data_IF_574517343270
#
_entry.id   IF_574517343270
#
_cell.length_a   1.000
_cell.length_b   1.000
_cell.length_c   1.000
_cell.angle_alpha   90.00
_cell.angle_beta   90.00
_cell.angle_gamma   90.00
#
_symmetry.space_group_name_H-M   'P 1'
#
loop_
_entity.id
_entity.type
_entity.pdbx_description
1 polymer ?
#
# COMPACT_ATOMS: atom_id res chain seq x y z
N UNK A 1 -8.69 -26.41 2.25
CA UNK A 1 -9.78 -25.40 1.46
C UNK A 1 -9.13 -23.93 1.86
N UNK A 2 -8.81 -23.52 1.03
CA UNK A 2 -8.12 -22.06 1.00
C UNK A 2 -9.32 -21.35 1.96
N UNK A 3 -8.66 -20.03 2.99
CA UNK A 3 -9.67 -19.51 3.66
C UNK A 3 -9.79 -17.58 3.26
N UNK A 4 -9.54 -17.98 2.30
CA UNK A 4 -8.93 -16.03 1.93
C UNK A 4 -8.67 -16.30 -0.11
N UNK A 5 -9.69 -15.18 -0.70
CA UNK A 5 -8.66 -15.27 -2.14
C UNK A 5 -8.53 -13.56 -2.23
N UNK A 6 -7.56 -13.54 -3.05
CA UNK A 6 -7.02 -12.16 -3.69
C UNK A 6 -7.01 -12.47 -5.55
N UNK A 7 -8.47 -11.67 -5.60
CA UNK A 7 -8.92 -11.81 -7.08
C UNK A 7 -8.96 -10.57 -8.54
N UNK A 8 -8.61 -10.84 -9.19
CA UNK A 8 -7.97 -9.48 -10.40
C UNK A 8 -9.59 -9.50 -11.03
N UNK A 9 -10.69 -8.79 -10.83
CA UNK A 9 -12.20 -8.90 -11.38
C UNK A 9 -12.40 -7.87 -12.17
N UNK A 10 -13.39 -8.51 -12.89
CA UNK A 10 -14.53 -7.04 -13.42
C UNK A 10 -15.67 -7.25 -12.93
N UNK A 11 -16.12 -5.55 -12.50
CA UNK A 11 -17.44 -5.71 -11.84
C UNK A 11 -18.18 -5.05 -12.45
N UNK A 12 -19.65 -4.91 -12.65
CA UNK A 12 -20.72 -4.37 -12.82
C UNK A 12 -21.70 -3.70 -11.82
N UNK A 13 -21.63 -2.31 -11.44
CA UNK A 13 -21.79 -2.32 -10.04
C UNK A 13 -23.55 -1.49 -10.36
N UNK A 14 -24.51 -1.65 -9.78
CA UNK A 14 -25.85 -0.98 -9.90
C UNK A 14 -25.66 0.33 -9.91
N UNK A 15 -26.41 1.10 -11.36
CA UNK A 15 -26.00 2.40 -10.85
C UNK A 15 -27.20 3.10 -9.93
N UNK A 16 -28.23 2.38 -9.45
CA UNK A 16 -29.08 2.97 -8.47
C UNK A 16 -28.53 2.55 -7.12
N UNK A 17 -27.50 1.86 -6.79
CA UNK A 17 -26.77 1.69 -5.41
C UNK A 17 -26.05 2.93 -5.09
N UNK A 18 -26.98 3.31 -3.96
CA UNK A 18 -26.53 4.35 -3.22
C UNK A 18 -25.56 4.48 -2.58
N UNK A 19 -24.75 3.32 -2.12
CA UNK A 19 -24.01 3.27 -1.22
C UNK A 19 -22.83 1.96 -1.70
N UNK A 20 -21.98 2.15 -2.54
CA UNK A 20 -20.92 0.88 -3.75
C UNK A 20 -20.30 0.76 -2.90
N UNK A 21 -19.65 -0.64 -2.43
CA UNK A 21 -18.79 -1.08 -1.65
C UNK A 21 -17.33 -1.01 -1.99
N UNK A 22 -17.21 -1.11 -3.64
CA UNK A 22 -16.18 -1.65 -4.27
C UNK A 22 -14.95 -0.17 -4.12
N UNK A 23 -14.14 0.01 -3.64
CA UNK A 23 -12.84 1.05 -3.88
C UNK A 23 -12.40 1.08 -5.22
N UNK A 24 -12.19 2.00 -5.90
CA UNK A 24 -10.97 1.94 -7.54
C UNK A 24 -10.38 3.50 -6.85
N UNK A 25 -8.78 3.59 -7.22
CA UNK A 25 -8.31 4.43 -7.25
C UNK A 25 -7.88 4.88 -8.14
N UNK A 26 -8.56 6.18 -8.93
CA UNK A 26 -8.38 6.72 -9.86
C UNK A 26 -7.84 8.35 -9.83
N UNK A 27 -6.88 8.51 -11.34
CA UNK A 27 -5.69 9.82 -11.17
C UNK A 27 -6.70 10.94 -11.82
N UNK A 28 -6.96 12.05 -11.05
CA UNK A 28 -8.02 13.00 -11.44
C UNK A 28 -7.02 14.15 -12.19
N UNK A 29 -7.90 14.59 -12.70
CA UNK A 29 -6.88 16.28 -13.54
C UNK A 29 -5.95 16.53 -13.43
N UNK A 30 -5.98 17.09 -12.03
CA UNK A 30 -5.03 17.45 -11.40
C UNK A 30 -4.20 17.07 -11.08
N UNK A 31 -3.63 15.01 -11.36
CA UNK A 31 -2.74 14.53 -11.17
C UNK A 31 -3.06 14.20 -9.64
N UNK A 32 -3.29 14.20 -8.83
CA UNK A 32 -3.98 13.71 -7.17
C UNK A 32 -4.76 12.01 -7.88
N UNK A 33 -4.21 11.23 -6.60
CA UNK A 33 -4.84 9.71 -7.02
C UNK A 33 -5.81 10.55 -5.38
N UNK A 34 -7.37 9.99 -6.48
CA UNK A 34 -8.67 9.83 -4.95
C UNK A 34 -8.86 8.35 -5.05
N UNK A 35 -9.29 7.66 -3.45
CA UNK A 35 -9.71 6.79 -3.50
C UNK A 35 -11.71 6.87 -3.85
N UNK A 36 -12.45 6.07 -4.88
CA UNK A 36 -13.89 6.40 -5.12
C UNK A 36 -14.22 5.11 -4.95
N UNK A 37 -15.63 5.10 -4.59
CA UNK A 37 -16.61 4.43 -4.89
C UNK A 37 -17.52 4.43 -6.04
N UNK A 38 -17.34 3.91 -7.18
CA UNK A 38 -17.81 4.24 -8.44
C UNK A 38 -18.62 3.30 -9.06
N UNK A 39 -20.18 3.80 -9.49
CA UNK A 39 -20.77 2.85 -10.06
C UNK A 39 -21.05 2.55 -11.39
N UNK A 40 -20.99 1.67 -12.12
CA UNK A 40 -21.23 1.09 -13.39
C UNK A 40 -19.87 -0.14 -13.54
N UNK A 41 -19.20 -0.37 -14.88
CA UNK A 41 -18.26 -0.90 -14.83
C UNK A 41 -16.64 -0.91 -14.72
N UNK A 42 -15.92 -1.46 -13.89
CA UNK A 42 -14.50 -1.25 -14.01
C UNK A 42 -13.89 -2.92 -13.34
N UNK A 43 -12.69 -2.93 -13.31
CA UNK A 43 -11.89 -4.01 -13.36
C UNK A 43 -11.07 -3.29 -11.95
N UNK A 44 -10.29 -4.42 -11.23
CA UNK A 44 -9.87 -4.28 -10.13
C UNK A 44 -9.57 -5.14 -9.48
N UNK A 45 -7.74 -5.18 -8.73
CA UNK A 45 -7.96 -6.47 -8.02
C UNK A 45 -8.31 -6.41 -6.03
N UNK A 46 -9.44 -6.95 -6.01
CA UNK A 46 -10.18 -7.02 -4.90
C UNK A 46 -10.29 -8.28 -3.77
N UNK A 47 -10.18 -7.98 -2.45
CA UNK A 47 -10.36 -9.53 -1.53
C UNK A 47 -11.76 -9.84 -1.70
N UNK A 48 -11.69 -11.24 -1.45
CA UNK A 48 -13.00 -12.19 -1.58
C UNK A 48 -14.10 -12.09 -0.99
N UNK A 49 -13.45 -11.01 -0.02
CA UNK A 49 -14.62 -10.26 1.29
C UNK A 49 -15.31 -9.13 0.64
N UNK A 50 -14.71 -8.11 0.02
CA UNK A 50 -15.22 -7.08 -0.69
C UNK A 50 -16.11 -7.30 -1.72
N UNK A 51 -15.77 -8.64 -2.63
CA UNK A 51 -16.34 -9.55 -3.58
C UNK A 51 -17.61 -10.33 -2.90
N UNK A 52 -17.54 -10.58 -2.09
CA UNK A 52 -18.83 -11.30 -1.45
C UNK A 52 -19.66 -10.61 -0.82
N UNK A 53 -19.28 -9.26 -0.18
CA UNK A 53 -20.66 -8.33 -0.05
C UNK A 53 -20.87 -7.89 -0.93
N UNK A 54 -20.19 -7.24 -2.22
CA UNK A 54 -20.84 -6.56 -3.67
C UNK A 54 -21.88 -7.80 -4.21
N UNK A 55 -21.48 -9.42 -4.16
CA UNK A 55 -22.44 -9.47 -4.84
C UNK A 55 -24.03 -9.83 -4.19
N UNK A 56 -23.74 -10.07 -2.29
CA UNK A 56 -25.03 -9.47 -1.90
C UNK A 56 -25.75 -8.25 -2.15
N UNK A 57 -25.01 -7.52 -2.62
CA UNK A 57 -25.71 -5.98 -2.83
C UNK A 57 -26.17 -5.73 -4.75
N UNK A 58 -25.92 -7.14 -5.58
CA UNK A 58 -26.40 -7.51 -6.84
C UNK A 58 -25.48 -6.93 -7.93
N UNK A 59 -24.21 -7.05 -7.09
CA UNK A 59 -22.98 -6.42 -8.10
C UNK A 59 -22.80 -7.46 -8.68
N UNK A 60 -22.67 -7.82 -9.96
CA UNK A 60 -21.81 -8.57 -11.08
C UNK A 60 -20.69 -8.88 -10.98
N UNK A 61 -20.42 -9.77 -10.56
CA UNK A 61 -18.31 -9.99 -10.35
C UNK A 61 -17.88 -11.41 -11.34
N UNK A 62 -17.15 -10.52 -12.41
CA UNK A 62 -16.21 -11.83 -13.32
C UNK A 62 -14.88 -11.89 -12.84
N UNK A 63 -14.33 -13.15 -11.82
CA UNK A 63 -13.19 -13.14 -11.57
C UNK A 63 -12.29 -13.90 -12.63
N UNK A 64 -10.90 -13.13 -13.21
CA UNK A 64 -10.43 -13.14 -14.36
C UNK A 64 -9.15 -13.89 -13.55
N UNK A 65 -8.53 -13.12 -12.56
CA UNK A 65 -7.41 -14.82 -11.71
C UNK A 65 -8.07 -14.44 -10.01
N UNK A 66 -7.16 -15.57 -9.74
CA UNK A 66 -7.50 -15.35 -8.24
C UNK A 66 -6.03 -16.03 -7.55
N UNK A 67 -5.37 -15.69 -6.19
CA UNK A 67 -4.71 -15.85 -5.79
C UNK A 67 -5.22 -16.37 -4.34
N UNK A 68 -5.16 -17.83 -4.23
CA UNK A 68 -5.76 -18.36 -2.78
C UNK A 68 -4.84 -17.83 -1.81
N UNK A 69 -5.00 -17.79 -0.44
CA UNK A 69 -4.44 -17.77 0.70
C UNK A 69 -5.14 -18.15 1.62
N UNK A 70 -3.98 -18.49 2.37
CA UNK A 70 -4.58 -19.18 4.33
C UNK A 70 -4.57 -17.69 5.08
N UNK A 71 -5.71 -18.09 5.57
CA UNK A 71 -6.14 -17.08 6.82
C UNK A 71 -5.16 -17.39 8.17
N UNK A 72 -5.05 -16.45 8.88
CA UNK A 72 -4.19 -16.61 9.88
C UNK A 72 -3.98 -15.19 11.14
N UNK A 73 -3.60 -15.22 12.33
CA UNK A 73 -3.84 -14.08 13.26
C UNK A 73 -2.31 -14.22 13.64
N UNK A 74 -1.10 -14.29 12.76
CA UNK A 74 0.33 -14.36 13.53
C UNK A 74 0.56 -13.34 14.19
N UNK A 75 0.08 -12.35 14.28
CA UNK A 75 0.50 -11.20 15.05
C UNK A 75 -0.72 -11.06 16.25
N UNK A 76 -1.50 -11.62 16.47
CA UNK A 76 -2.18 -11.86 17.65
C UNK A 76 -1.63 -11.38 19.20
N UNK A 77 -0.44 -12.08 19.08
CA UNK A 77 -0.03 -12.19 20.71
C UNK A 77 0.98 -11.02 20.52
N UNK A 78 1.45 -10.18 19.96
CA UNK A 78 1.78 -8.64 19.74
C UNK A 78 0.73 -7.95 19.84
N UNK A 79 -0.32 -8.10 19.49
CA UNK A 79 -1.78 -7.33 18.91
C UNK A 79 -1.80 -7.03 20.69
N UNK A 80 -2.50 -7.77 21.18
CA UNK A 80 -2.67 -8.64 22.48
C UNK A 80 -1.94 -7.61 23.55
N UNK A 81 -0.60 -7.92 23.82
CA UNK A 81 0.65 -7.11 24.45
C UNK A 81 0.94 -5.82 24.72
N UNK A 82 0.31 -4.65 23.26
CA UNK A 82 0.86 -3.72 22.98
C UNK A 82 -0.68 -2.99 23.19
N UNK A 83 -1.88 -3.67 23.12
CA UNK A 83 -3.35 -3.31 23.03
C UNK A 83 -3.24 -2.96 24.98
N UNK A 84 -2.76 -4.07 25.82
CA UNK A 84 -2.51 -4.10 27.10
C UNK A 84 -1.97 -2.92 27.55
N UNK A 85 -0.88 -2.88 27.06
CA UNK A 85 0.24 -1.83 27.05
C UNK A 85 -0.44 -0.11 26.91
N UNK A 86 -1.51 -0.04 25.76
CA UNK A 86 -1.90 1.09 25.72
C UNK A 86 -3.29 1.44 26.61
N UNK A 87 -3.93 0.22 27.45
CA UNK A 87 -5.20 0.09 28.14
C UNK A 87 -4.69 0.40 29.50
N UNK A 88 -3.76 -0.07 30.30
CA UNK A 88 -3.10 0.03 31.29
C UNK A 88 -1.86 1.23 31.75
N UNK A 89 -1.21 1.65 30.71
CA UNK A 89 -0.09 2.56 30.54
C UNK A 89 -0.85 4.16 31.41
N UNK A 90 0.29 4.86 31.60
CA UNK A 90 0.18 6.26 32.20
C UNK A 90 0.15 6.70 30.36
N UNK A 91 0.07 7.82 30.56
CA UNK A 91 0.01 8.93 28.76
C UNK A 91 0.62 8.82 28.10
N UNK A 92 2.20 8.39 28.47
CA UNK A 92 3.44 8.44 27.51
C UNK A 92 3.23 6.88 26.94
N UNK A 93 3.00 6.05 27.50
CA UNK A 93 2.85 4.60 27.25
C UNK A 93 1.68 4.21 26.58
N UNK A 94 0.40 5.05 26.63
CA UNK A 94 -0.46 4.56 25.62
C UNK A 94 -0.36 5.20 24.51
N UNK A 95 0.63 6.76 24.41
CA UNK A 95 0.77 6.84 23.38
C UNK A 95 2.00 6.28 22.39
N UNK A 96 2.86 5.89 22.72
CA UNK A 96 3.70 4.85 22.35
C UNK A 96 2.85 3.46 22.10
N UNK A 97 2.27 2.86 22.49
CA UNK A 97 1.65 1.73 22.19
C UNK A 97 0.38 1.60 21.43
N UNK A 98 -0.02 3.28 21.14
CA UNK A 98 -1.00 3.50 19.71
C UNK A 98 -0.03 3.39 18.62
N UNK A 99 1.16 4.80 18.75
CA UNK A 99 1.99 4.60 17.96
C UNK A 99 2.42 3.42 17.32
N UNK A 100 2.70 2.41 18.11
CA UNK A 100 3.21 1.04 17.58
C UNK A 100 1.68 0.02 16.54
N UNK A 101 0.77 0.46 17.44
CA UNK A 101 -0.27 -0.58 16.49
C UNK A 101 -0.58 0.07 15.19
N UNK A 102 -0.34 1.30 14.93
CA UNK A 102 -0.98 2.09 14.01
C UNK A 102 0.40 1.42 12.64
N UNK A 103 1.46 1.85 13.44
CA UNK A 103 2.93 1.76 12.34
C UNK A 103 2.80 -0.16 11.86
N UNK A 104 2.70 -0.74 12.86
CA UNK A 104 2.23 -1.88 12.64
C UNK A 104 1.72 -2.44 11.12
N UNK A 105 0.49 -1.84 11.25
CA UNK A 105 -0.64 -2.15 9.83
C UNK A 105 0.23 -0.98 8.82
N UNK A 106 1.01 -0.31 9.03
CA UNK A 106 2.00 0.50 8.13
C UNK A 106 3.18 0.19 7.21
N UNK A 107 3.48 -0.90 7.96
CA UNK A 107 4.64 -2.11 7.53
C UNK A 107 4.52 -2.33 6.71
N UNK A 108 3.44 -3.50 6.82
CA UNK A 108 2.53 -4.16 5.45
C UNK A 108 2.45 -3.47 4.53
N UNK A 109 1.66 -2.25 4.10
CA UNK A 109 1.47 -1.55 3.22
C UNK A 109 2.77 -0.91 2.88
N UNK A 110 3.96 -0.79 3.02
CA UNK A 110 4.84 0.26 2.67
C UNK A 110 5.54 -0.50 1.56
N UNK A 111 5.78 0.60 0.35
CA UNK A 111 6.54 0.79 -0.98
C UNK A 111 7.49 -0.08 -0.72
N UNK A 112 7.57 -0.88 -1.44
CA UNK A 112 9.32 -1.62 -1.25
C UNK A 112 10.54 -0.58 -1.92
N UNK A 113 9.65 0.18 -3.17
CA UNK A 113 10.83 1.05 -3.21
C UNK A 113 11.50 2.41 -2.17
N UNK A 114 12.74 2.21 -1.78
CA UNK A 114 13.48 2.76 -1.14
C UNK A 114 14.58 3.75 -1.91
N UNK A 115 13.78 4.97 -1.42
CA UNK A 115 14.88 6.60 -1.65
C UNK A 115 15.88 6.00 -1.53
N UNK A 116 16.94 6.12 -1.78
CA UNK A 116 18.35 6.31 -1.36
C UNK A 116 18.82 8.06 -1.66
N UNK A 117 19.16 8.84 -0.44
CA UNK A 117 20.00 10.28 -0.21
C UNK A 117 21.07 10.03 -0.22
N UNK A 118 22.22 9.94 -0.84
CA UNK A 118 23.69 10.38 -0.99
C UNK A 118 24.05 11.84 -0.81
N UNK A 119 24.87 12.20 0.07
CA UNK A 119 25.80 13.53 0.20
C UNK A 119 26.85 13.59 -0.43
N UNK A 120 26.91 13.92 -1.56
CA UNK A 120 28.67 13.73 -2.61
C UNK A 120 28.79 15.42 -2.49
N UNK A 121 30.28 15.46 -2.17
CA UNK A 121 30.78 16.75 -1.88
C UNK A 121 32.07 16.95 -3.25
N UNK A 122 32.18 16.04 -4.33
CA UNK A 122 32.54 16.06 -5.41
C UNK A 122 31.57 15.72 -6.60
N UNK A 123 31.29 16.50 -7.74
CA UNK A 123 31.06 16.08 -9.08
C UNK A 123 31.61 14.64 -9.47
N UNK A 124 32.91 14.73 -9.47
CA UNK A 124 33.61 13.28 -10.33
C UNK A 124 32.85 11.93 -9.13
N UNK A 125 32.37 12.01 -8.00
CA UNK A 125 31.55 10.67 -7.38
C UNK A 125 30.27 10.58 -8.34
N UNK A 126 29.97 11.30 -9.17
CA UNK A 126 28.71 11.34 -9.77
C UNK A 126 28.64 10.13 -11.14
N UNK A 127 30.01 10.36 -11.31
CA UNK A 127 30.35 9.65 -13.01
C UNK A 127 30.54 8.14 -12.63
N UNK A 128 30.61 7.41 -11.54
CA UNK A 128 30.32 6.01 -10.98
C UNK A 128 28.74 5.69 -10.93
N UNK A 129 28.25 6.35 -10.70
CA UNK A 129 27.23 6.22 -10.21
C UNK A 129 25.88 6.21 -11.31
N UNK A 130 26.37 6.51 -12.70
CA UNK A 130 25.46 6.87 -13.84
C UNK A 130 25.42 5.93 -14.79
N UNK A 131 26.51 5.29 -14.61
CA UNK A 131 25.91 3.84 -15.57
C UNK A 131 25.08 2.99 -14.90
N UNK A 132 24.69 2.44 -14.02
CA UNK A 132 23.93 2.06 -12.91
C UNK A 132 22.75 1.99 -12.92
N UNK A 133 21.72 3.74 -13.27
CA UNK A 133 20.49 4.34 -12.09
C UNK A 133 20.25 5.55 -13.21
N UNK A 134 18.88 5.80 -13.05
CA UNK A 134 17.98 6.40 -13.32
C UNK A 134 18.03 7.51 -12.51
N UNK A 135 18.50 8.51 -12.63
CA UNK A 135 18.85 9.45 -11.66
C UNK A 135 17.90 10.66 -12.22
N UNK A 136 17.03 11.53 -11.25
CA UNK A 136 16.95 12.89 -11.33
C UNK A 136 17.47 13.36 -10.61
N UNK A 137 18.10 14.87 -11.35
CA UNK A 137 19.16 15.76 -10.64
C UNK A 137 17.80 16.85 -9.88
N UNK A 138 17.87 17.04 -8.90
CA UNK A 138 17.17 18.70 -8.55
C UNK A 138 18.75 19.12 -7.72
N UNK A 139 18.64 20.28 -7.92
CA UNK A 139 19.55 21.34 -7.86
C UNK A 139 18.76 22.36 -6.73
N UNK A 140 19.69 22.62 -6.11
CA UNK A 140 19.11 23.29 -4.78
C UNK A 140 20.73 24.47 -3.99
N UNK A 141 20.77 24.91 -5.14
CA UNK A 141 21.76 26.47 -5.46
C UNK A 141 23.02 25.80 -5.45
N UNK A 142 23.83 26.81 -5.66
CA UNK A 142 25.19 26.46 -6.40
C UNK A 142 26.27 25.39 -5.94
N UNK A 143 26.19 24.80 -4.95
CA UNK A 143 27.14 23.67 -4.65
C UNK A 143 26.36 22.45 -3.81
N UNK A 144 25.54 22.54 -4.09
CA UNK A 144 24.76 20.93 -2.98
C UNK A 144 23.40 20.10 -4.55
N UNK A 145 24.45 18.92 -5.23
CA UNK A 145 23.41 18.78 -5.78
C UNK A 145 22.73 17.23 -5.05
N UNK A 146 21.15 17.27 -5.08
CA UNK A 146 20.56 16.20 -4.31
C UNK A 146 20.11 15.13 -6.06
N UNK A 147 20.88 13.81 -5.75
CA UNK A 147 20.32 12.71 -6.46
C UNK A 147 19.18 11.75 -6.04
N UNK A 148 18.12 11.54 -6.33
CA UNK A 148 17.34 10.11 -6.42
C UNK A 148 17.82 9.02 -6.92
N UNK A 149 18.35 8.26 -5.93
CA UNK A 149 18.29 6.41 -6.64
C UNK A 149 16.61 6.03 -6.49
N UNK A 150 16.13 5.07 -7.13
CA UNK A 150 15.18 3.78 -6.89
C UNK A 150 16.17 2.44 -7.08
N UNK A 151 16.48 1.63 -5.82
CA UNK A 151 16.35 0.47 -6.11
C UNK A 151 15.33 -0.30 -5.25
N UNK A 152 14.69 -0.75 -6.38
CA UNK A 152 13.06 -1.94 -5.86
C UNK A 152 14.44 -3.12 -5.34
N UNK A 153 14.38 -3.78 -3.92
CA UNK A 153 14.72 -4.75 -3.22
C UNK A 153 14.07 -5.67 -3.65
N UNK A 154 14.68 -6.19 -4.71
CA UNK A 154 14.30 -7.93 -4.55
C UNK A 154 14.06 -8.77 -3.37
N UNK A 155 13.14 -8.95 -3.09
CA UNK A 155 12.73 -10.07 -1.74
C UNK A 155 13.20 -11.45 -2.63
N UNK A 156 14.46 -12.48 -2.03
CA UNK A 156 14.52 -13.86 -2.41
C UNK A 156 13.28 -14.36 -2.10
N UNK A 157 12.88 -14.72 -3.25
CA UNK A 157 11.67 -15.79 -3.36
C UNK A 157 12.32 -17.29 -2.49
N UNK A 158 11.57 -17.44 -0.82
CA UNK A 158 11.54 -18.41 -0.57
C UNK A 158 10.78 -20.03 -1.21
#
# INVERSE_FOLDING_TARGET
>A
MYKGLLGFAEVNVPTNLKLPVLPKRVTMQDGSVKLVFPVGKFSGVLLSEELKEAKSLGVEVNIIKAYPFNRGNPLNGYIKDIYRFKSTGDKVIREIAKLMLNALFGKFGMRLEVLKYTFMDSPEQLKGLLEDYYITELKIKDSIHFITDYSVQEIPRS
#
